data_IF_974332766791
#
_entry.id   IF_974332766791
#
_cell.length_a   1.000
_cell.length_b   1.000
_cell.length_c   1.000
_cell.angle_alpha   90.00
_cell.angle_beta   90.00
_cell.angle_gamma   90.00
#
_symmetry.space_group_name_H-M   'P 1'
#
loop_
_entity.id
_entity.type
_entity.pdbx_description
1 polymer ?
#
# COMPACT_ATOMS: atom_id res chain seq x y z
N UNK A 1 11.88 -2.65 -15.11
CA UNK A 1 10.77 -2.54 -14.34
C UNK A 1 9.49 -1.35 -14.58
N UNK A 2 8.66 -1.92 -14.43
CA UNK A 2 7.24 -1.54 -14.59
C UNK A 2 6.40 -1.41 -13.73
N UNK A 3 5.66 -0.27 -13.41
CA UNK A 3 4.11 -0.56 -12.59
C UNK A 3 3.54 -0.10 -13.37
N UNK A 4 2.03 -1.30 -13.66
CA UNK A 4 1.05 -0.60 -14.22
C UNK A 4 -0.28 -1.17 -13.31
N UNK A 5 -1.46 -0.67 -13.82
CA UNK A 5 -2.91 -0.32 -13.25
C UNK A 5 -3.37 -2.19 -13.93
N UNK A 6 -3.90 -2.87 -12.38
CA UNK A 6 -4.78 -3.95 -12.79
C UNK A 6 -6.04 -3.44 -13.23
N UNK A 7 -6.80 -3.49 -14.33
CA UNK A 7 -7.91 -2.92 -14.78
C UNK A 7 -9.04 -4.27 -14.56
N UNK A 8 -8.60 -5.45 -14.26
CA UNK A 8 -9.35 -6.57 -14.15
C UNK A 8 -8.79 -7.88 -13.50
N UNK A 9 -9.65 -8.83 -13.32
CA UNK A 9 -9.41 -9.62 -12.57
C UNK A 9 -8.10 -9.79 -11.26
N UNK A 10 -8.26 -8.98 -10.33
CA UNK A 10 -7.16 -8.29 -9.34
C UNK A 10 -6.92 -9.81 -8.79
N UNK A 11 -7.64 -10.66 -8.56
CA UNK A 11 -7.52 -11.61 -8.11
C UNK A 11 -7.01 -12.89 -8.68
N UNK A 12 -6.47 -12.32 -9.76
CA UNK A 12 -5.66 -13.49 -10.30
C UNK A 12 -4.15 -13.06 -9.64
N UNK A 13 -3.36 -12.41 -8.56
CA UNK A 13 -2.90 -11.90 -7.82
C UNK A 13 -2.81 -12.48 -6.09
N UNK A 14 -3.93 -13.64 -5.90
CA UNK A 14 -4.33 -13.10 -4.99
C UNK A 14 -2.68 -13.91 -3.97
N UNK A 15 -1.75 -14.74 -4.51
CA UNK A 15 -1.02 -14.85 -3.87
C UNK A 15 -0.09 -14.18 -3.29
N UNK A 16 -0.18 -12.94 -3.70
CA UNK A 16 0.37 -11.65 -3.36
C UNK A 16 -0.44 -10.95 -2.44
N UNK A 17 -1.60 -10.91 -1.97
CA UNK A 17 -2.32 -10.51 -1.63
C UNK A 17 -2.72 -11.33 -0.14
N UNK A 18 -2.40 -12.64 -0.40
CA UNK A 18 -2.83 -12.87 1.11
C UNK A 18 -1.08 -12.79 1.73
N UNK A 19 0.21 -12.59 1.61
CA UNK A 19 0.78 -12.16 2.28
C UNK A 19 0.86 -11.22 3.17
N UNK A 20 0.25 -9.53 2.42
CA UNK A 20 -0.24 -9.21 3.56
C UNK A 20 -1.80 -8.81 4.65
N UNK A 21 -2.42 -9.90 3.75
CA UNK A 21 -3.95 -10.16 4.17
C UNK A 21 -4.20 -11.79 4.31
N UNK A 22 -3.60 -12.34 5.68
CA UNK A 22 -4.16 -13.74 5.12
C UNK A 22 -5.15 -14.58 5.44
N UNK A 23 -6.36 -13.80 5.09
CA UNK A 23 -7.73 -13.96 4.60
C UNK A 23 -8.51 -13.51 3.41
N UNK A 24 -8.63 -14.42 2.33
CA UNK A 24 -9.55 -13.75 1.55
C UNK A 24 -10.59 -12.81 1.65
N UNK A 25 -11.68 -13.16 2.49
CA UNK A 25 -12.53 -12.57 2.67
C UNK A 25 -12.50 -11.32 3.03
N UNK A 26 -11.25 -11.09 3.80
CA UNK A 26 -10.70 -10.11 4.46
C UNK A 26 -10.42 -8.90 2.81
N UNK A 27 -9.82 -10.17 2.14
CA UNK A 27 -9.17 -8.84 0.83
C UNK A 27 -10.48 -8.72 0.32
N UNK A 28 -12.05 -9.53 0.00
CA UNK A 28 -12.26 -8.91 -0.30
C UNK A 28 -13.85 -7.83 0.19
N UNK A 29 -13.13 -7.72 1.22
CA UNK A 29 -13.90 -6.05 1.24
C UNK A 29 -13.32 -4.68 0.65
N UNK A 30 -12.34 -4.71 0.74
CA UNK A 30 -11.89 -3.59 -0.44
C UNK A 30 -11.62 -3.80 -1.74
N UNK A 31 -11.34 -4.82 -2.52
CA UNK A 31 -10.10 -5.56 -3.55
C UNK A 31 -11.47 -4.82 -4.73
N UNK A 32 -12.73 -5.15 -4.74
CA UNK A 32 -13.47 -4.66 -5.54
C UNK A 32 -14.05 -3.01 -6.18
N UNK A 33 -13.59 -2.43 -4.94
CA UNK A 33 -13.81 -0.52 -5.30
C UNK A 33 -12.63 -0.01 -4.87
N UNK A 34 -11.16 -1.29 -5.20
CA UNK A 34 -9.79 -0.44 -5.02
C UNK A 34 -8.82 -0.46 -6.38
N UNK A 35 -7.75 0.13 -6.00
CA UNK A 35 -7.39 0.61 -7.10
C UNK A 35 -5.65 -0.52 -6.75
N UNK A 36 -6.03 -0.96 -8.17
CA UNK A 36 -4.61 -1.85 -7.81
C UNK A 36 -3.66 -1.59 -8.60
N UNK A 37 -1.89 -1.95 -7.92
CA UNK A 37 -0.98 -1.97 -9.19
C UNK A 37 -0.26 -2.71 -9.44
N UNK A 38 0.39 -3.28 -10.03
CA UNK A 38 1.66 -4.48 -9.99
C UNK A 38 2.83 -4.07 -10.74
N UNK A 39 3.80 -4.37 -10.12
CA UNK A 39 5.23 -3.97 -10.55
C UNK A 39 5.99 -5.57 -10.97
N UNK A 40 6.07 -5.18 -12.36
CA UNK A 40 6.75 -6.27 -13.09
C UNK A 40 8.25 -6.06 -13.22
N UNK A 41 9.23 -7.22 -13.05
CA UNK A 41 10.72 -7.22 -13.56
C UNK A 41 10.63 -8.41 -14.20
N UNK A 42 10.39 -8.82 -15.39
CA UNK A 42 10.51 -9.97 -16.17
C UNK A 42 9.11 -10.61 -15.35
N UNK A 43 8.31 -10.56 -14.99
CA UNK A 43 7.26 -10.91 -14.23
C UNK A 43 7.20 -10.38 -12.92
N UNK A 44 5.63 -10.27 -12.54
CA UNK A 44 5.31 -9.23 -11.11
C UNK A 44 6.04 -9.80 -10.16
N UNK A 45 6.67 -9.20 -9.35
CA UNK A 45 7.55 -9.05 -7.91
C UNK A 45 6.47 -8.95 -6.80
N UNK A 46 5.64 -7.66 -6.98
CA UNK A 46 4.71 -7.10 -6.02
C UNK A 46 3.88 -6.53 -6.40
N UNK A 47 2.83 -6.09 -5.02
CA UNK A 47 1.32 -5.50 -5.58
C UNK A 47 1.23 -4.60 -4.65
N UNK A 48 0.10 -3.24 -4.46
CA UNK A 48 -0.08 -2.45 -3.96
C UNK A 48 -1.67 -2.38 -4.20
N UNK A 49 -2.30 -2.25 -3.24
CA UNK A 49 -3.77 -1.70 -2.95
C UNK A 49 -4.01 -0.52 -2.51
N UNK A 50 -4.71 0.32 -3.28
CA UNK A 50 -5.16 1.66 -2.61
C UNK A 50 -6.81 1.73 -2.37
N UNK A 51 -7.45 2.49 -1.54
CA UNK A 51 -8.51 3.09 -1.61
C UNK A 51 -8.49 4.78 -1.06
N UNK A 52 -9.71 5.40 -1.51
CA UNK A 52 -9.61 6.78 -1.09
C UNK A 52 -10.73 6.69 -0.09
N UNK A 53 -10.19 7.51 1.12
CA UNK A 53 -10.91 7.58 2.44
C UNK A 53 -11.96 8.39 2.53
N UNK A 54 -12.03 9.43 1.30
CA UNK A 54 -12.69 10.74 1.54
C UNK A 54 -11.47 11.97 2.18
N UNK A 55 -12.08 13.18 2.35
CA UNK A 55 -11.49 13.84 3.07
C UNK A 55 -9.48 14.06 2.37
N UNK A 56 -9.16 13.70 0.80
CA UNK A 56 -8.19 14.04 0.92
C UNK A 56 -7.11 13.12 1.00
N UNK A 57 -7.76 11.44 1.70
CA UNK A 57 -6.73 10.41 2.75
C UNK A 57 -6.88 9.37 1.19
N UNK A 58 -5.85 9.32 0.60
CA UNK A 58 -5.44 8.16 0.15
C UNK A 58 -5.12 6.80 1.76
N UNK A 59 -5.50 5.35 0.65
CA UNK A 59 -5.30 4.21 1.94
C UNK A 59 -4.32 2.96 1.61
N UNK A 60 -3.18 2.67 1.95
CA UNK A 60 -2.72 1.43 1.01
C UNK A 60 -3.15 0.47 1.88
N UNK A 61 -4.35 -0.27 1.25
CA UNK A 61 -4.82 -1.45 2.23
C UNK A 61 -4.15 -2.88 2.15
N UNK A 62 -3.70 -3.02 0.90
CA UNK A 62 -2.71 -4.54 0.96
C UNK A 62 -1.33 -3.67 -0.17
N UNK A 63 -0.14 -4.07 0.72
CA UNK A 63 1.07 -4.28 -0.18
C UNK A 63 1.79 -5.07 0.31
N UNK A 64 2.43 -5.69 -0.94
CA UNK A 64 3.58 -7.40 -0.91
C UNK A 64 4.33 -7.12 -1.84
N UNK A 65 5.42 -7.75 -1.49
CA UNK A 65 6.72 -8.20 -2.51
C UNK A 65 6.96 -9.84 -2.28
N UNK A 66 6.64 -10.55 -3.28
CA UNK A 66 7.42 -11.56 -3.20
C UNK A 66 8.30 -11.98 -2.44
N UNK A 67 8.13 -12.97 -1.50
CA UNK A 67 9.33 -12.92 -0.42
C UNK A 67 10.65 -13.77 -1.41
N UNK A 68 10.68 -14.29 -1.90
CA UNK A 68 12.01 -14.89 -3.41
C UNK A 68 12.98 -12.80 -3.48
N UNK A 69 12.22 -11.92 -3.82
CA UNK A 69 12.20 -10.82 -3.82
C UNK A 69 12.94 -9.93 -3.35
N UNK A 70 12.26 -9.83 -1.97
CA UNK A 70 12.48 -9.04 -0.91
C UNK A 70 13.80 -8.22 -1.28
N UNK A 71 13.73 -6.99 -0.45
CA UNK A 71 15.45 -6.81 0.05
C UNK A 71 16.25 -5.89 -1.52
N UNK A 72 14.68 -6.00 -2.40
CA UNK A 72 15.54 -5.17 -3.79
C UNK A 72 14.65 -4.03 -4.07
N UNK A 73 14.44 -3.21 -3.15
CA UNK A 73 13.28 -1.87 -3.59
C UNK A 73 12.25 -2.16 -4.16
N UNK A 74 11.74 -3.13 -4.45
CA UNK A 74 10.26 -3.12 -5.15
C UNK A 74 8.86 -2.28 -4.33
N UNK A 75 9.31 -2.27 -2.94
CA UNK A 75 8.23 -2.38 -2.00
C UNK A 75 8.73 -0.43 -1.99
N UNK A 76 9.76 -0.47 -1.99
CA UNK A 76 9.84 1.43 -1.77
C UNK A 76 9.56 1.92 -3.27
N UNK A 77 9.45 1.02 -4.23
CA UNK A 77 9.42 1.62 -6.20
C UNK A 77 7.72 1.94 -5.99
N UNK A 78 7.16 0.96 -5.17
CA UNK A 78 5.90 1.06 -5.32
C UNK A 78 5.11 2.22 -4.26
N UNK A 79 5.80 2.94 -3.26
CA UNK A 79 5.05 3.80 -2.58
C UNK A 79 5.85 4.69 -3.13
N UNK A 80 6.57 4.97 -3.78
CA UNK A 80 7.51 5.92 -4.44
C UNK A 80 6.23 6.59 -5.69
N UNK A 81 5.74 5.33 -6.35
CA UNK A 81 4.99 5.35 -7.01
C UNK A 81 3.69 6.05 -6.93
N UNK A 82 2.95 5.67 -5.84
CA UNK A 82 2.29 5.91 -4.96
C UNK A 82 1.96 7.62 -4.83
N UNK A 83 2.88 7.69 -4.10
CA UNK A 83 3.19 9.37 -3.49
C UNK A 83 3.35 10.39 -4.54
N UNK A 84 4.39 10.07 -6.03
CA UNK A 84 4.21 10.80 -6.63
C UNK A 84 2.70 10.74 -7.60
N UNK A 85 2.20 10.01 -7.92
CA UNK A 85 1.01 9.86 -8.83
C UNK A 85 -0.10 10.39 -8.22
N UNK A 86 -0.12 10.51 -7.14
CA UNK A 86 -1.69 11.30 -6.37
C UNK A 86 -1.34 12.65 -5.27
N UNK A 87 -0.12 12.67 -5.40
CA UNK A 87 0.30 13.75 -4.61
C UNK A 87 -0.79 15.35 -5.34
N UNK A 88 -1.01 15.47 -6.24
CA UNK A 88 -1.89 16.54 -6.19
C UNK A 88 -3.64 16.30 -5.98
N UNK A 89 -3.79 14.85 -5.71
CA UNK A 89 -5.38 14.33 -5.38
C UNK A 89 -5.63 14.59 -4.01
N UNK A 90 -4.45 14.00 -3.32
CA UNK A 90 -4.57 13.61 -2.22
C UNK A 90 -3.44 14.31 -1.53
N UNK A 91 -3.97 14.67 0.29
CA UNK A 91 -3.14 15.10 0.79
C UNK A 91 -2.17 14.64 1.56
N UNK A 92 -2.92 13.11 1.72
CA UNK A 92 -2.44 12.14 2.94
C UNK A 92 -2.40 10.78 1.99
N UNK A 93 -1.23 10.14 2.29
CA UNK A 93 -1.34 8.75 2.23
C UNK A 93 -0.52 7.88 3.30
N UNK A 94 -1.59 6.97 3.48
CA UNK A 94 -1.00 6.35 5.05
C UNK A 94 -1.52 4.98 4.46
N UNK A 95 -0.74 3.59 5.61
CA UNK A 95 -1.12 2.60 5.68
C UNK A 95 -0.96 2.04 7.13
N UNK A 96 -1.75 0.90 7.07
CA UNK A 96 -1.77 0.08 8.35
C UNK A 96 -0.85 -1.08 8.41
N UNK A 97 0.15 -0.77 9.69
CA UNK A 97 0.89 -2.07 9.79
C UNK A 97 0.98 -3.01 10.39
N UNK A 98 -0.70 -3.63 11.16
CA UNK A 98 -0.39 -4.53 11.78
C UNK A 98 -0.73 -5.49 11.05
N UNK A 99 -1.35 -6.33 9.95
CA UNK A 99 -0.98 -7.34 9.64
C UNK A 99 0.08 -7.55 8.34
N UNK A 100 1.06 -6.20 8.13
CA UNK A 100 1.72 -6.08 6.51
C UNK A 100 2.75 -6.68 6.97
N UNK A 101 3.35 -7.96 6.33
CA UNK A 101 4.88 -7.91 6.36
C UNK A 101 5.70 -7.34 6.37
N UNK A 102 5.30 -5.90 5.86
CA UNK A 102 6.21 -5.12 5.78
C UNK A 102 6.39 -4.74 7.43
N UNK A 103 7.54 -4.10 7.76
CA UNK A 103 7.44 -3.43 9.13
C UNK A 103 7.83 -1.80 9.14
N UNK A 104 7.55 -1.67 10.67
CA UNK A 104 7.50 0.35 10.32
C UNK A 104 8.71 0.68 9.83
N UNK A 105 10.10 0.29 10.38
CA UNK A 105 11.39 0.91 9.62
C UNK A 105 11.34 1.00 8.65
N UNK A 106 10.37 0.44 7.40
CA UNK A 106 10.58 0.00 5.96
C UNK A 106 9.33 0.94 5.74
N UNK A 107 8.66 1.35 6.13
CA UNK A 107 7.66 2.49 6.29
C UNK A 107 8.47 4.04 6.61
N UNK A 108 9.06 3.97 7.24
CA UNK A 108 9.63 5.32 8.09
C UNK A 108 11.03 5.25 6.74
N UNK A 109 11.55 4.41 6.31
CA UNK A 109 12.50 4.47 5.31
C UNK A 109 11.81 4.97 3.94
N UNK A 110 10.61 4.57 3.73
CA UNK A 110 9.93 5.17 2.64
C UNK A 110 9.24 6.50 3.02
N UNK A 111 9.44 7.17 4.08
CA UNK A 111 8.73 8.75 3.85
C UNK A 111 7.74 8.79 5.14
N UNK A 112 7.22 7.64 5.80
CA UNK A 112 5.93 7.56 6.52
C UNK A 112 6.39 8.20 7.72
N UNK A 113 5.71 9.08 8.48
CA UNK A 113 5.35 9.16 9.91
C UNK A 113 4.67 8.78 10.59
N UNK A 114 5.09 8.44 12.00
CA UNK A 114 3.86 7.44 12.52
C UNK A 114 3.10 8.66 13.53
N UNK A 115 1.77 8.46 13.18
CA UNK A 115 0.38 9.21 13.55
C UNK A 115 0.03 8.91 14.48
N UNK A 116 -0.03 9.34 15.92
CA UNK A 116 -0.43 9.06 16.83
C UNK A 116 -1.31 9.64 17.30
N UNK A 117 -1.71 11.13 16.69
CA UNK A 117 -2.33 11.98 17.49
C UNK A 117 -3.29 12.50 16.15
N UNK A 118 -4.06 11.31 15.43
CA UNK A 118 -4.97 11.92 14.71
C UNK A 118 -6.09 11.03 15.13
N UNK A 119 -6.99 11.68 15.01
CA UNK A 119 -8.19 10.94 16.20
C UNK A 119 -9.01 10.42 14.94
N UNK A 120 -9.80 9.18 14.71
CA UNK A 120 -10.33 8.84 14.15
C UNK A 120 -9.71 8.43 12.94
N UNK A 121 -8.77 8.57 12.90
CA UNK A 121 -7.94 8.08 11.43
C UNK A 121 -7.30 7.70 11.77
N UNK A 122 -7.81 6.44 11.28
CA UNK A 122 -7.39 5.40 10.93
C UNK A 122 -6.92 4.71 12.11
N UNK A 123 -7.63 5.19 12.86
CA UNK A 123 -7.31 4.90 13.88
C UNK A 123 -6.98 4.39 14.45
N UNK A 124 -6.78 5.04 15.17
CA UNK A 124 -6.90 4.37 16.18
C UNK A 124 -5.47 3.71 15.96
N UNK A 125 -5.31 3.34 14.56
CA UNK A 125 -4.32 2.74 14.66
C UNK A 125 -3.23 3.10 14.82
N UNK A 126 -2.76 3.93 15.53
CA UNK A 126 -1.76 4.15 16.88
C UNK A 126 -0.73 3.12 15.20
N UNK A 127 -0.57 1.91 14.63
CA UNK A 127 0.25 2.32 13.94
C UNK A 127 0.69 2.82 12.74
N UNK A 128 -0.54 3.44 12.04
CA UNK A 128 -0.16 3.78 10.99
C UNK A 128 0.79 4.93 11.20
N UNK A 129 1.40 4.46 10.07
CA UNK A 129 2.29 5.56 9.25
C UNK A 129 1.85 6.31 8.49
N UNK A 130 1.89 7.58 8.42
CA UNK A 130 1.38 8.74 7.62
C UNK A 130 2.42 9.37 6.65
N UNK A 131 2.28 9.22 5.23
CA UNK A 131 3.03 10.10 4.86
C UNK A 131 1.90 11.28 3.85
N UNK A 132 2.66 12.44 4.10
CA UNK A 132 1.60 13.46 3.96
C UNK A 132 1.94 13.46 2.52
N UNK A 133 1.30 13.31 1.34
CA UNK A 133 1.16 14.45 0.08
C UNK A 133 2.28 14.54 -0.67
N UNK A 134 3.12 13.54 -0.69
CA UNK A 134 3.96 13.72 -1.28
C UNK A 134 5.50 14.55 -0.79
N UNK A 135 5.53 15.01 0.31
CA UNK A 135 6.06 16.36 0.81
C UNK A 135 6.82 15.14 1.71
N UNK A 136 7.78 14.58 2.19
CA UNK A 136 8.14 13.67 2.64
C UNK A 136 9.67 14.05 3.16
#
# INVERSE_FOLDING_TARGET
MKIRKVNENKKQFISLLLLADEQESMVDLYLEKSTMYVLEDNNVKAECVVTDEGNGILEIKNIAVDPKFQGKGYGKALIDFLANNYADEYSVLQVGTGDSPLTIPFYERCGFVRSHNVPNFFTDNYDHPIYEGGVQ
#
